data_IF_955472006983
#
_entry.id   IF_955472006983
#
_cell.length_a   1.000
_cell.length_b   1.000
_cell.length_c   1.000
_cell.angle_alpha   90.00
_cell.angle_beta   90.00
_cell.angle_gamma   90.00
#
_symmetry.space_group_name_H-M   'P 1'
#
loop_
_entity.id
_entity.type
_entity.pdbx_description
1 polymer ?
#
# COMPACT_ATOMS: atom_id res chain seq x y z
N UNK A 1 19.81 20.57 12.10
CA UNK A 1 18.55 19.00 12.60
C UNK A 1 17.24 19.04 11.82
N UNK A 2 16.76 18.12 11.25
CA UNK A 2 15.48 17.81 10.62
C UNK A 2 15.09 17.81 12.10
N UNK A 3 13.86 18.54 12.15
CA UNK A 3 12.69 18.06 12.83
C UNK A 3 11.89 16.80 13.14
N UNK A 4 11.93 15.86 13.57
CA UNK A 4 11.11 14.71 14.29
C UNK A 4 9.76 15.13 13.56
N UNK A 5 9.31 14.59 12.62
CA UNK A 5 7.95 13.97 11.73
C UNK A 5 6.80 13.36 12.41
N UNK A 6 5.75 14.23 12.95
CA UNK A 6 4.86 12.62 12.81
C UNK A 6 4.02 13.08 12.34
N UNK A 7 3.19 11.88 11.80
CA UNK A 7 2.20 11.54 10.79
C UNK A 7 1.29 10.77 11.63
N UNK A 8 -0.27 10.95 10.58
CA UNK A 8 -1.26 9.20 11.49
C UNK A 8 -2.09 9.12 9.99
N UNK A 9 -2.24 7.47 10.27
CA UNK A 9 -2.78 7.33 8.97
C UNK A 9 -4.46 7.53 8.78
N UNK A 10 -4.74 8.70 10.27
CA UNK A 10 -6.22 8.59 9.86
C UNK A 10 -6.51 9.92 8.88
N UNK A 11 -5.38 10.50 8.65
CA UNK A 11 -5.29 11.53 7.41
C UNK A 11 -4.29 11.10 6.75
N UNK A 12 -4.19 9.96 5.37
CA UNK A 12 -3.17 9.40 4.82
C UNK A 12 -3.31 10.46 3.38
N UNK A 13 -1.86 10.46 2.99
CA UNK A 13 -1.69 11.35 1.70
C UNK A 13 -2.83 10.89 0.84
N UNK A 14 -2.58 9.74 0.59
CA UNK A 14 -3.28 8.95 -0.75
C UNK A 14 -3.77 7.61 -0.20
N UNK A 15 -4.99 7.23 -1.10
CA UNK A 15 -5.50 5.57 -0.53
C UNK A 15 -5.83 5.12 -2.52
N UNK A 16 -5.37 3.82 -2.35
CA UNK A 16 -5.93 2.87 -3.28
C UNK A 16 -6.63 1.83 -2.93
N UNK A 17 -8.01 2.06 -3.42
CA UNK A 17 -8.91 0.44 -3.21
C UNK A 17 -9.02 -0.25 -4.51
N UNK A 18 -8.94 -1.20 -4.19
CA UNK A 18 -9.14 -2.48 -4.58
C UNK A 18 -10.05 -3.76 -4.26
N UNK A 19 -10.50 -4.59 -5.35
CA UNK A 19 -11.15 -5.74 -4.15
C UNK A 19 -10.62 -6.26 -3.20
N UNK A 20 -11.11 -6.26 -1.82
CA UNK A 20 -10.73 -6.60 -0.81
C UNK A 20 -8.88 -6.43 -0.46
N UNK A 21 -8.64 -5.04 -0.76
CA UNK A 21 -7.75 -4.60 -0.56
C UNK A 21 -7.89 -2.82 -0.18
N UNK A 22 -7.29 -2.31 0.49
CA UNK A 22 -7.05 -0.85 0.65
C UNK A 22 -5.49 -0.63 1.03
N UNK A 23 -5.46 0.23 0.39
CA UNK A 23 -3.78 0.78 0.64
C UNK A 23 -3.42 2.40 1.22
N UNK A 24 -2.90 2.77 2.17
CA UNK A 24 -3.06 4.27 1.98
C UNK A 24 -1.54 4.35 2.31
N UNK A 25 -1.05 5.34 1.70
CA UNK A 25 0.29 5.73 1.61
C UNK A 25 0.50 7.44 2.29
N UNK A 26 1.38 7.72 2.55
CA UNK A 26 2.07 8.89 3.47
C UNK A 26 3.63 9.42 3.13
N UNK A 27 3.74 10.24 2.98
CA UNK A 27 5.29 10.86 2.68
C UNK A 27 5.28 11.27 3.83
N UNK A 28 6.67 10.82 4.42
CA UNK A 28 7.37 10.83 6.26
C UNK A 28 9.14 10.78 5.74
N UNK A 29 9.99 12.14 6.51
CA UNK A 29 10.78 11.91 6.59
C UNK A 29 11.74 11.47 4.57
N UNK A 30 11.32 12.39 3.73
CA UNK A 30 11.63 12.16 2.26
C UNK A 30 10.99 11.22 2.20
N UNK A 31 10.61 9.83 2.49
CA UNK A 31 10.15 8.48 1.74
C UNK A 31 8.60 8.19 1.76
N UNK A 32 8.42 7.05 2.02
CA UNK A 32 7.02 6.99 1.44
C UNK A 32 6.61 5.33 2.24
N UNK A 33 5.43 5.78 3.30
CA UNK A 33 5.03 4.76 4.32
C UNK A 33 4.21 4.08 3.82
N UNK A 34 3.62 3.17 3.65
CA UNK A 34 2.47 2.21 3.29
C UNK A 34 1.56 1.73 4.05
N UNK A 35 0.68 1.20 4.62
CA UNK A 35 -0.24 0.82 5.36
C UNK A 35 -1.50 -0.01 4.43
N UNK A 36 -1.05 -1.57 4.24
CA UNK A 36 -2.44 -2.01 3.57
C UNK A 36 -3.21 -3.05 3.97
N UNK A 37 -4.46 -3.10 3.82
CA UNK A 37 -5.70 -4.25 4.50
C UNK A 37 -6.47 -4.72 3.83
N UNK A 38 -5.76 -6.16 4.41
CA UNK A 38 -6.83 -7.44 3.22
C UNK A 38 -8.10 -7.52 4.07
N UNK A 39 -8.90 -7.90 3.35
CA UNK A 39 -9.66 -8.17 3.50
C UNK A 39 -9.87 -10.50 3.65
N UNK A 40 -10.49 -11.03 4.69
CA UNK A 40 -10.77 -12.25 4.46
C UNK A 40 -10.79 -12.68 2.76
N UNK A 41 -9.89 -13.73 2.05
CA UNK A 41 -9.41 -14.20 1.30
C UNK A 41 -9.44 -13.24 -0.02
N UNK A 42 -8.82 -11.94 0.33
CA UNK A 42 -7.55 -11.02 -0.55
C UNK A 42 -6.57 -12.54 -1.06
N UNK A 43 -6.26 -12.60 -2.56
CA UNK A 43 -4.96 -12.67 -3.27
C UNK A 43 -4.79 -11.98 -4.41
N UNK A 44 -3.53 -11.79 -4.44
CA UNK A 44 -3.42 -10.67 -5.38
C UNK A 44 -3.71 -11.26 -6.77
N UNK A 45 -3.66 -12.07 -7.03
CA UNK A 45 -3.93 -12.57 -8.82
C UNK A 45 -5.47 -12.57 -8.79
N UNK A 46 -6.14 -12.31 -8.19
CA UNK A 46 -7.64 -12.43 -7.55
C UNK A 46 -8.09 -10.72 -7.86
N UNK A 47 -7.79 -10.15 -6.69
CA UNK A 47 -8.19 -8.69 -6.45
C UNK A 47 -7.51 -7.85 -7.11
N UNK A 48 -5.99 -8.05 -7.65
CA UNK A 48 -5.36 -7.15 -7.89
C UNK A 48 -4.66 -7.29 -9.65
N UNK A 49 -4.47 -8.43 -9.75
CA UNK A 49 -4.07 -8.97 -11.48
C UNK A 49 -5.09 -8.23 -12.68
N UNK A 50 -6.04 -8.38 -12.02
CA UNK A 50 -7.11 -8.10 -13.76
C UNK A 50 -6.97 -6.85 -13.63
N UNK A 51 -6.91 -6.01 -12.78
CA UNK A 51 -6.31 -4.25 -12.69
C UNK A 51 -5.31 -3.78 -13.67
N UNK A 52 -4.13 -4.88 -13.10
CA UNK A 52 -2.77 -4.34 -13.62
C UNK A 52 -2.59 -5.18 -14.69
N UNK A 53 -3.50 -6.02 -15.33
CA UNK A 53 -2.70 -6.89 -15.98
C UNK A 53 -1.64 -6.90 -16.94
N UNK A 54 -1.41 -7.58 -15.24
CA UNK A 54 0.25 -8.20 -15.67
C UNK A 54 0.37 -9.95 -14.87
N UNK A 55 1.01 -10.48 -15.58
CA UNK A 55 1.26 -11.87 -15.17
C UNK A 55 2.05 -11.83 -13.43
N UNK A 56 2.37 -11.45 -12.96
CA UNK A 56 3.36 -11.25 -11.35
C UNK A 56 2.81 -10.17 -11.12
N UNK A 57 3.17 -9.71 -9.67
CA UNK A 57 3.38 -8.70 -8.77
C UNK A 57 4.41 -7.85 -9.48
N UNK A 58 4.36 -6.87 -9.71
CA UNK A 58 6.10 -5.90 -10.15
C UNK A 58 6.75 -5.30 -9.10
N UNK A 59 5.50 -5.03 -7.84
CA UNK A 59 6.61 -4.79 -6.51
C UNK A 59 7.41 -5.63 -6.28
N UNK A 60 8.78 -4.71 -5.88
CA UNK A 60 9.78 -5.70 -4.99
C UNK A 60 8.97 -6.39 -3.69
N UNK A 61 9.58 -7.41 -3.78
CA UNK A 61 8.90 -8.66 -2.53
C UNK A 61 9.84 -8.95 -2.31
N UNK A 62 10.37 -7.72 -1.36
CA UNK A 62 12.07 -8.05 -0.11
C UNK A 62 11.36 -8.34 1.12
N UNK A 63 10.46 -8.82 1.11
CA UNK A 63 9.75 -9.24 2.69
C UNK A 63 10.25 -10.77 2.93
N UNK A 64 10.53 -10.44 4.31
CA UNK A 64 11.09 -11.73 4.60
C UNK A 64 9.39 -12.05 5.80
#
# INVERSE_FOLDING_TARGET
MDKAELRSFSEPDEVREFPKVRVELMKIGGGVVGRAIFEPGWRWSESVRPILNTQSCDAPHFQY
#
